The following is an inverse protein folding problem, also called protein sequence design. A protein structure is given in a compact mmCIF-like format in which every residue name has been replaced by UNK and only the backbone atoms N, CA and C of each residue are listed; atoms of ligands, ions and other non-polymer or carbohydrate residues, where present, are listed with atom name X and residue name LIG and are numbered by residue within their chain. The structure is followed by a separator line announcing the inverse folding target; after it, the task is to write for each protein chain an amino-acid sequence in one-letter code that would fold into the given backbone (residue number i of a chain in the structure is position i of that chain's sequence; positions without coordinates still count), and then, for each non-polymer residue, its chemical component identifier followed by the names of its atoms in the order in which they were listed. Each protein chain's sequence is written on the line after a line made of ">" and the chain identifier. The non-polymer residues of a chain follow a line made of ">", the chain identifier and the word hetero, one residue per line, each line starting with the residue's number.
data_IF_863847709255
#
_entry.id   IF_863847709255
#
_cell.length_a   1.000
_cell.length_b   1.000
_cell.length_c   1.000
_cell.angle_alpha   90.00
_cell.angle_beta   90.00
_cell.angle_gamma   90.00
#
_symmetry.space_group_name_H-M   'P 1'
#
loop_
_entity.id
_entity.type
_entity.pdbx_description
1 polymer ?
#
# COMPACT_ATOMS: atom_id res chain seq x y z
N UNK A 1 -2.43 24.18 -5.91
CA UNK A 1 -1.66 23.04 -6.84
C UNK A 1 -2.20 21.92 -6.20
N UNK A 2 -2.98 21.16 -7.19
CA UNK A 2 -3.27 19.88 -6.64
C UNK A 2 -2.26 18.84 -6.82
N UNK A 3 -2.25 18.29 -5.87
CA UNK A 3 -1.50 16.90 -6.16
C UNK A 3 -2.30 15.70 -6.09
N UNK A 4 -2.54 15.17 -6.73
CA UNK A 4 -3.39 13.24 -6.63
C UNK A 4 -2.72 12.51 -6.42
N UNK A 5 -2.47 12.80 -5.33
CA UNK A 5 -1.65 11.34 -4.34
C UNK A 5 -3.05 10.40 -3.93
N UNK A 6 -2.13 8.73 -4.00
CA UNK A 6 -3.25 7.70 -3.46
C UNK A 6 -2.14 7.43 -2.05
N UNK A 7 -2.83 7.15 -0.88
CA UNK A 7 -1.91 6.38 -0.04
C UNK A 7 -2.86 4.81 -0.04
N UNK A 8 -1.83 4.36 0.79
CA UNK A 8 -1.96 3.10 1.06
C UNK A 8 -2.19 2.63 2.44
N UNK A 9 -3.14 1.67 2.91
CA UNK A 9 -2.26 1.10 4.02
C UNK A 9 -1.89 0.14 3.70
N UNK A 10 -0.58 -0.44 4.52
CA UNK A 10 -0.11 -1.58 4.39
C UNK A 10 -0.11 -2.17 5.87
N UNK A 11 -0.89 -3.66 5.56
CA UNK A 11 -1.04 -4.66 7.54
C UNK A 11 0.41 -5.54 7.21
N UNK A 12 1.28 -5.41 7.88
CA UNK A 12 2.40 -6.59 8.33
C UNK A 12 2.20 -7.61 9.23
N UNK A 13 2.00 -9.27 9.26
CA UNK A 13 1.62 -9.75 10.29
C UNK A 13 3.06 -10.45 10.47
N UNK A 14 2.72 -10.47 11.75
CA UNK A 14 4.04 -11.84 11.89
C UNK A 14 3.23 -12.31 13.04
N UNK A 15 3.94 -13.43 13.77
CA UNK A 15 3.67 -14.45 14.38
C UNK A 15 2.74 -14.30 15.43
N UNK A 16 3.18 -12.95 16.30
CA UNK A 16 2.71 -12.03 17.39
C UNK A 16 1.85 -11.18 17.33
N UNK A 17 2.27 -10.23 16.46
CA UNK A 17 1.10 -9.19 16.17
C UNK A 17 1.11 -8.28 14.76
N UNK A 18 0.47 -7.33 14.52
CA UNK A 18 -0.05 -7.20 13.28
C UNK A 18 0.77 -5.28 13.33
N UNK A 19 1.48 -5.15 12.07
CA UNK A 19 1.45 -3.89 12.54
C UNK A 19 1.44 -2.53 11.08
N UNK A 20 0.76 -1.57 11.16
CA UNK A 20 0.07 -0.56 10.21
C UNK A 20 1.39 0.37 9.63
N UNK A 21 1.63 0.59 8.47
CA UNK A 21 2.21 1.55 7.73
C UNK A 21 1.37 1.96 6.79
N UNK A 22 1.75 2.78 6.48
CA UNK A 22 1.07 3.83 5.15
C UNK A 22 2.58 4.11 4.10
N UNK A 23 1.67 3.78 2.80
CA UNK A 23 3.00 4.24 1.65
C UNK A 23 1.84 5.29 0.79
N UNK A 24 2.62 6.57 0.56
CA UNK A 24 1.79 7.60 -0.13
C UNK A 24 2.32 7.20 -1.79
N UNK A 25 1.06 7.07 -2.90
CA UNK A 25 2.38 7.67 -4.33
C UNK A 25 1.26 8.16 -4.50
N UNK A 26 2.42 9.09 -5.71
CA UNK A 26 2.44 10.48 -6.40
C UNK A 26 1.17 10.61 -6.99
N UNK A 27 0.97 9.67 -7.62
CA UNK A 27 -0.78 10.12 -8.43
C UNK A 27 -1.53 9.11 -7.79
N UNK A 28 -2.89 9.63 -8.19
CA UNK A 28 -4.22 8.59 -7.90
C UNK A 28 -4.26 7.89 -9.40
N UNK A 29 -4.70 6.55 -9.52
CA UNK A 29 -4.96 5.81 -10.43
C UNK A 29 -6.40 6.23 -11.26
N UNK A 30 -6.99 6.27 -12.04
CA UNK A 30 -8.30 6.45 -12.39
C UNK A 30 -9.26 5.07 -12.38
N UNK A 31 -8.17 4.06 -12.96
CA UNK A 31 -8.78 2.97 -13.37
C UNK A 31 -8.69 2.27 -12.32
N UNK A 32 -9.53 0.53 -12.43
CA UNK A 32 -9.58 -0.67 -11.41
C UNK A 32 -8.08 -1.06 -11.51
N UNK A 33 -8.06 -1.11 -12.97
CA UNK A 33 -6.68 -1.84 -13.20
C UNK A 33 -5.02 -1.41 -12.61
N UNK A 34 -5.33 0.32 -13.23
CA UNK A 34 -4.11 1.24 -12.55
C UNK A 34 -3.85 1.19 -11.07
N UNK A 35 -5.25 1.06 -10.11
CA UNK A 35 -5.04 0.58 -8.91
C UNK A 35 -4.58 -0.33 -8.27
N UNK A 36 -4.41 -0.98 -8.87
CA UNK A 36 -4.28 -2.80 -9.12
C UNK A 36 -2.13 -3.08 -8.75
N UNK A 37 -2.63 -2.59 -10.52
CA UNK A 37 -0.58 -2.13 -10.62
C UNK A 37 -0.41 -1.43 -9.48
N UNK A 38 -0.92 -0.37 -9.06
CA UNK A 38 -0.04 0.41 -8.26
C UNK A 38 -0.35 -0.34 -6.85
N UNK A 39 -1.41 -1.24 -6.04
CA UNK A 39 -1.26 -1.83 -5.22
C UNK A 39 -0.49 -2.81 -5.05
N UNK A 40 0.53 -3.38 -6.23
CA UNK A 40 1.15 -4.05 -6.14
C UNK A 40 2.86 -3.64 -5.89
N UNK A 41 2.69 -2.75 -6.99
CA UNK A 41 3.89 -1.67 -6.78
C UNK A 41 3.94 -1.54 -5.38
N UNK A 42 3.16 -1.18 -4.14
CA UNK A 42 3.12 -0.99 -2.71
C UNK A 42 3.47 -1.84 -2.00
N UNK A 43 3.14 -3.37 -2.68
CA UNK A 43 2.91 -4.41 -1.88
C UNK A 43 4.58 -5.23 -2.20
N UNK A 44 4.76 -5.00 -3.30
CA UNK A 44 6.68 -5.16 -3.51
C UNK A 44 7.65 -4.47 -2.88
N UNK A 45 7.17 -3.12 -2.19
CA UNK A 45 8.13 -2.02 -1.78
C UNK A 45 7.94 -2.57 -0.54
N UNK A 46 6.41 -3.27 0.28
CA UNK A 46 6.58 -4.02 1.73
C UNK A 46 7.64 -4.64 2.01
N UNK A 47 7.50 -6.09 1.08
CA UNK A 47 7.93 -7.06 0.71
C UNK A 47 9.63 -6.50 0.86
N UNK A 48 9.82 -5.84 0.53
CA UNK A 48 11.61 -5.25 0.17
C UNK A 48 11.73 -4.93 1.43
N UNK A 49 10.98 -4.09 2.00
CA UNK A 49 11.21 -3.10 3.10
C UNK A 49 10.85 -3.94 4.14
N UNK A 50 10.11 -4.42 4.86
CA UNK A 50 9.61 -5.55 5.88
C UNK A 50 9.47 -6.88 5.46
N UNK A 51 10.81 -7.66 4.95
CA UNK A 51 11.09 -9.11 4.92
C UNK A 51 10.39 -9.45 5.90
N UNK A 52 9.81 -10.97 5.57
CA UNK A 52 10.31 -12.39 6.61
C UNK A 52 8.79 -11.41 7.35
N UNK A 53 7.84 -11.13 6.54
CA UNK A 53 6.07 -11.03 7.66
C UNK A 53 5.35 -12.63 6.86
N UNK A 54 4.52 -13.10 7.92
CA UNK A 54 3.91 -14.42 7.28
C UNK A 54 2.66 -13.81 6.40
N UNK A 55 2.39 -12.50 6.49
CA UNK A 55 1.39 -11.84 5.42
C UNK A 55 1.48 -10.93 5.32
N UNK A 56 0.98 -10.21 3.85
CA UNK A 56 0.93 -8.70 3.83
C UNK A 56 -0.67 -8.09 3.45
N UNK A 57 -1.06 -6.80 3.45
CA UNK A 57 -2.21 -6.69 3.20
C UNK A 57 -2.33 -5.25 2.79
N UNK A 58 -2.44 -4.91 1.45
CA UNK A 58 -2.38 -3.78 0.62
C UNK A 58 -3.81 -3.48 0.74
N UNK A 59 -4.28 -1.92 0.95
CA UNK A 59 -5.86 -1.23 0.83
C UNK A 59 -5.38 0.30 0.46
N UNK A 60 -5.83 0.75 -0.25
CA UNK A 60 -6.14 1.94 -1.25
C UNK A 60 -7.37 2.66 -0.08
N UNK A 61 -6.38 3.99 1.02
CA UNK A 61 -7.38 4.82 1.39
C UNK A 61 -7.83 5.51 0.39
N UNK A 62 -9.34 5.99 0.49
CA UNK A 62 -9.51 7.15 0.05
C UNK A 62 -9.68 8.69 0.62
N UNK A 63 -9.34 8.98 -0.25
CA UNK A 63 -9.60 10.93 0.19
C UNK A 63 -11.02 11.59 0.39
N UNK A 64 -10.75 12.47 1.30
CA UNK A 64 -12.14 13.00 1.87
C UNK A 64 -11.80 14.21 0.88
#
# INVERSE_FOLDING_TARGET
>A
MNTNTQTYLVRLYDEFTMMQVSRTMPTTPTTSKGLKAQQNRVLKWAEKTYPNQLRYEVEPLKAK
#
